data_IF_618210766549
#
_entry.id   IF_618210766549
#
_cell.length_a   1.000
_cell.length_b   1.000
_cell.length_c   1.000
_cell.angle_alpha   90.00
_cell.angle_beta   90.00
_cell.angle_gamma   90.00
#
_symmetry.space_group_name_H-M   'P 1'
#
loop_
_entity.id
_entity.type
_entity.pdbx_description
1 polymer ?
#
# COMPACT_ATOMS: atom_id res chain seq x y z
N UNK A 1 7.00 13.55 13.23
CA UNK A 1 5.74 12.87 14.01
C UNK A 1 5.53 13.53 15.24
N UNK A 2 5.99 14.23 15.96
CA UNK A 2 5.74 14.92 17.18
C UNK A 2 4.83 15.61 16.88
N UNK A 3 4.07 16.33 15.88
CA UNK A 3 2.66 17.30 15.48
C UNK A 3 2.11 15.95 15.68
N UNK A 4 2.05 14.81 15.04
CA UNK A 4 1.46 13.54 14.44
C UNK A 4 0.75 12.99 15.82
N UNK A 5 1.91 12.66 16.67
CA UNK A 5 1.73 11.76 17.86
C UNK A 5 1.16 12.88 19.43
N UNK A 6 1.12 14.24 19.17
CA UNK A 6 0.40 15.20 19.57
C UNK A 6 -0.88 15.17 19.16
N UNK A 7 -1.49 14.97 17.62
CA UNK A 7 -2.62 15.57 17.61
C UNK A 7 -3.08 13.85 17.33
N UNK A 8 -2.80 12.88 17.40
CA UNK A 8 -3.01 11.20 17.53
C UNK A 8 -2.22 10.79 18.54
N UNK A 9 -2.75 10.68 19.78
CA UNK A 9 -1.56 10.28 21.22
C UNK A 9 -1.90 8.71 20.91
N UNK A 10 -2.45 7.76 20.19
CA UNK A 10 -2.42 6.99 20.17
C UNK A 10 -1.97 6.00 18.62
N UNK A 11 -0.83 7.00 18.13
CA UNK A 11 0.16 6.31 17.31
C UNK A 11 1.42 6.69 17.26
N UNK A 12 2.38 5.95 17.66
CA UNK A 12 3.66 5.83 18.06
C UNK A 12 4.49 5.50 16.80
N UNK A 13 5.26 6.54 16.34
CA UNK A 13 5.98 5.52 15.69
C UNK A 13 7.53 6.92 15.87
N UNK A 14 9.00 6.45 15.34
CA UNK A 14 9.36 6.78 14.69
C UNK A 14 10.30 8.02 14.95
N UNK A 15 10.62 9.24 15.88
CA UNK A 15 10.83 10.87 15.51
C UNK A 15 12.64 10.40 15.05
N UNK A 16 13.12 9.74 15.41
CA UNK A 16 14.89 9.71 15.42
C UNK A 16 14.85 8.01 15.64
N UNK A 17 15.97 7.56 14.67
CA UNK A 17 16.89 6.50 15.24
C UNK A 17 17.96 6.85 15.72
N UNK A 18 18.75 5.62 16.15
CA UNK A 18 19.94 6.05 17.07
C UNK A 18 21.27 5.73 15.70
N UNK A 19 22.31 6.29 16.05
CA UNK A 19 23.34 6.32 15.05
C UNK A 19 23.66 4.59 14.87
N UNK A 20 23.78 3.80 16.09
CA UNK A 20 23.85 2.38 15.78
C UNK A 20 23.48 1.59 15.11
N UNK A 21 21.71 2.09 14.97
CA UNK A 21 21.07 1.09 14.12
C UNK A 21 21.32 1.46 12.43
N UNK A 22 21.56 2.75 12.49
CA UNK A 22 21.98 3.04 11.48
C UNK A 22 22.69 2.25 10.87
N UNK A 23 23.89 2.39 11.48
CA UNK A 23 25.63 1.44 11.24
C UNK A 23 25.10 0.05 10.89
N UNK A 24 24.18 -0.51 12.15
CA UNK A 24 23.80 -2.19 11.71
C UNK A 24 23.56 -2.14 10.42
N UNK A 25 22.36 -1.14 9.90
CA UNK A 25 21.41 -1.28 8.88
C UNK A 25 22.28 -1.20 7.57
N UNK A 26 23.55 -0.13 7.63
CA UNK A 26 24.05 -0.18 6.52
C UNK A 26 25.28 -1.29 6.44
N UNK A 27 25.71 -2.02 7.51
CA UNK A 27 26.35 -3.27 7.71
C UNK A 27 25.59 -4.67 6.92
N UNK A 28 24.68 -4.62 7.73
CA UNK A 28 23.98 -6.33 7.92
C UNK A 28 22.37 -5.98 6.22
N UNK A 29 22.21 -5.04 6.17
CA UNK A 29 20.88 -4.60 5.33
C UNK A 29 20.74 -3.88 4.22
N UNK A 30 21.89 -2.87 3.92
CA UNK A 30 22.22 -1.51 2.60
C UNK A 30 22.18 -2.46 1.91
N UNK A 31 23.11 -3.32 1.47
CA UNK A 31 23.51 -4.43 0.24
C UNK A 31 22.39 -4.90 -0.60
N UNK A 32 21.42 -5.09 0.03
CA UNK A 32 19.99 -5.53 -0.71
C UNK A 32 18.83 -4.79 -1.16
N UNK A 33 19.13 -2.96 -0.93
CA UNK A 33 18.20 -2.33 -1.45
C UNK A 33 19.52 -1.22 -2.40
N UNK A 34 20.73 -0.64 -1.94
CA UNK A 34 21.84 -0.29 -2.60
C UNK A 34 21.87 -1.26 -4.26
N UNK A 35 21.88 -2.19 -4.19
CA UNK A 35 21.80 -2.69 -5.47
C UNK A 35 20.55 -2.56 -6.62
N UNK A 36 19.49 -2.83 -5.80
CA UNK A 36 18.08 -3.11 -6.62
C UNK A 36 17.50 -1.30 -6.70
N UNK A 37 18.64 -0.46 -6.16
CA UNK A 37 18.32 0.91 -6.38
C UNK A 37 19.08 1.26 -6.93
N UNK A 38 20.27 1.34 -7.18
CA UNK A 38 21.19 1.24 -8.44
C UNK A 38 21.04 1.01 -9.72
N UNK A 39 20.84 -0.30 -9.71
CA UNK A 39 20.55 -1.02 -11.21
C UNK A 39 19.22 -0.75 -11.89
N UNK A 40 18.47 -1.48 -11.02
CA UNK A 40 16.77 -1.19 -11.54
C UNK A 40 16.18 -0.11 -11.61
N UNK A 41 16.32 0.58 -10.77
CA UNK A 41 15.15 2.51 -10.71
C UNK A 41 16.35 3.21 -12.24
N UNK A 42 17.80 3.39 -11.17
CA UNK A 42 18.11 3.95 -12.90
C UNK A 42 17.68 3.42 -14.74
N UNK A 43 18.01 1.87 -14.61
CA UNK A 43 17.74 1.40 -15.69
C UNK A 43 16.31 1.56 -16.23
N UNK A 44 14.95 1.44 -15.13
CA UNK A 44 13.79 1.93 -15.35
C UNK A 44 13.46 3.39 -15.49
N UNK A 45 14.09 4.69 -14.62
CA UNK A 45 14.57 5.83 -15.28
C UNK A 45 14.68 6.17 -16.76
N UNK A 46 16.33 5.64 -16.64
CA UNK A 46 16.54 5.83 -18.02
C UNK A 46 15.71 5.42 -19.05
N UNK A 47 14.93 4.10 -18.96
CA UNK A 47 14.24 3.32 -20.05
C UNK A 47 13.00 4.48 -20.06
N UNK A 48 12.23 5.56 -18.90
CA UNK A 48 11.26 6.32 -19.13
C UNK A 48 11.64 7.86 -19.74
N UNK A 49 12.91 8.07 -19.75
CA UNK A 49 13.57 9.51 -19.95
C UNK A 49 13.97 9.13 -21.66
N UNK A 50 14.88 7.82 -22.05
CA UNK A 50 14.61 7.50 -23.57
C UNK A 50 13.01 6.76 -24.10
N UNK A 51 12.34 6.78 -23.98
CA UNK A 51 10.58 6.64 -24.23
C UNK A 51 10.41 5.52 -24.09
N UNK A 52 11.61 4.50 -23.91
CA UNK A 52 10.75 2.64 -24.05
C UNK A 52 10.34 2.41 -23.07
N UNK A 53 10.17 3.12 -21.98
CA UNK A 53 8.83 2.42 -20.85
C UNK A 53 8.03 3.56 -21.41
N UNK A 54 6.50 2.84 -21.98
CA UNK A 54 5.56 4.15 -21.90
C UNK A 54 4.29 3.02 -21.27
N UNK A 55 3.50 4.01 -20.49
CA UNK A 55 2.83 3.42 -19.86
C UNK A 55 1.57 2.75 -20.45
N UNK A 56 1.06 1.89 -20.24
CA UNK A 56 -0.32 1.52 -21.01
C UNK A 56 -1.32 0.49 -20.51
N UNK A 57 -2.99 0.94 -20.81
CA UNK A 57 -3.70 0.34 -19.89
C UNK A 57 -3.83 -1.18 -19.71
N UNK A 58 -3.82 -0.94 -18.52
CA UNK A 58 -3.90 -2.81 -18.21
C UNK A 58 -4.92 -3.40 -18.77
N UNK A 59 -4.47 -4.68 -18.90
CA UNK A 59 -5.67 -5.27 -19.34
C UNK A 59 -6.57 -6.15 -18.36
N UNK A 60 -7.56 -6.58 -18.59
CA UNK A 60 -8.72 -7.09 -17.65
C UNK A 60 -8.11 -7.62 -16.36
N UNK A 61 -7.31 -9.21 -16.94
CA UNK A 61 -6.40 -10.05 -16.50
C UNK A 61 -5.30 -9.42 -15.13
N UNK A 62 -4.86 -8.39 -15.41
CA UNK A 62 -3.85 -8.01 -15.37
C UNK A 62 -4.50 -6.84 -13.81
N UNK A 63 -5.08 -6.06 -13.81
CA UNK A 63 -6.36 -5.37 -12.89
C UNK A 63 -6.88 -6.81 -12.07
N UNK A 64 -7.48 -7.28 -12.38
CA UNK A 64 -8.23 -8.84 -11.51
C UNK A 64 -7.11 -9.13 -10.79
N UNK A 65 -5.75 -9.54 -11.49
CA UNK A 65 -4.63 -10.15 -10.36
C UNK A 65 -3.99 -9.50 -9.44
N UNK A 66 -4.11 -8.28 -9.63
CA UNK A 66 -4.09 -6.80 -8.61
C UNK A 66 -4.89 -7.41 -7.69
N UNK A 67 -6.20 -7.61 -7.69
CA UNK A 67 -6.94 -7.34 -6.54
C UNK A 67 -7.03 -8.70 -5.81
N UNK A 68 -6.89 -9.94 -6.71
CA UNK A 68 -7.17 -11.21 -6.14
C UNK A 68 -5.62 -12.08 -5.75
N UNK A 69 -4.84 -11.31 -5.91
CA UNK A 69 -3.34 -11.57 -5.86
C UNK A 69 -2.59 -10.52 -4.75
N UNK A 70 -2.92 -9.26 -4.70
CA UNK A 70 -2.22 -8.21 -2.98
C UNK A 70 -3.04 -8.18 -1.98
N UNK A 71 -2.70 -7.61 -1.13
CA UNK A 71 -3.35 -7.36 0.19
C UNK A 71 -4.58 -6.18 -0.10
N UNK A 72 -4.94 -5.61 -1.64
CA UNK A 72 -6.01 -5.24 -1.81
C UNK A 72 -7.27 -6.88 -1.79
N UNK A 73 -7.21 -7.64 -1.97
CA UNK A 73 -8.22 -8.93 -1.51
C UNK A 73 -8.46 -8.88 -0.24
N UNK A 74 -8.04 -7.95 1.12
CA UNK A 74 -8.60 -8.34 2.21
C UNK A 74 -9.72 -7.12 2.05
N UNK A 75 -10.13 -6.70 1.67
CA UNK A 75 -11.17 -5.13 1.12
C UNK A 75 -12.15 -5.83 -0.08
N UNK A 76 -12.33 -7.20 -0.30
CA UNK A 76 -13.03 -7.29 -1.16
C UNK A 76 -14.50 -7.99 -0.37
N UNK A 77 -15.57 -7.62 -1.58
CA UNK A 77 -16.53 -8.05 -1.25
C UNK A 77 -17.25 -8.94 -1.77
N UNK A 78 -17.60 -10.20 -1.64
CA UNK A 78 -18.37 -11.25 -2.49
C UNK A 78 -20.00 -11.16 -2.54
N UNK A 79 -20.58 -10.80 -3.59
CA UNK A 79 -22.07 -10.79 -3.66
C UNK A 79 -22.06 -12.11 -4.20
N UNK A 80 -22.50 -13.32 -3.88
CA UNK A 80 -22.86 -14.79 -3.94
C UNK A 80 -24.14 -14.70 -4.90
N UNK A 81 -24.92 -13.98 -4.95
CA UNK A 81 -26.08 -13.93 -5.85
C UNK A 81 -25.86 -13.57 -7.22
N UNK A 82 -24.93 -12.69 -7.82
CA UNK A 82 -24.34 -12.21 -8.52
C UNK A 82 -23.08 -13.30 -9.07
N UNK A 83 -22.20 -13.28 -8.24
CA UNK A 83 -21.10 -14.39 -8.12
C UNK A 83 -19.93 -13.31 -9.01
N UNK A 84 -19.78 -11.81 -8.09
CA UNK A 84 -19.14 -11.15 -8.37
C UNK A 84 -18.58 -10.28 -6.75
N UNK A 85 -16.95 -9.81 -7.44
CA UNK A 85 -16.69 -9.03 -6.07
C UNK A 85 -16.41 -7.92 -6.83
N UNK A 86 -16.75 -6.95 -5.32
CA UNK A 86 -16.74 -5.79 -5.40
C UNK A 86 -15.23 -5.10 -4.54
N UNK A 87 -14.43 -3.89 -5.32
CA UNK A 87 -13.86 -3.34 -4.05
C UNK A 87 -14.55 -1.97 -4.22
N UNK A 88 -14.40 -1.21 -2.75
CA UNK A 88 -14.56 0.05 -3.06
C UNK A 88 -13.38 0.89 -2.44
N UNK A 89 -13.11 2.28 -3.23
CA UNK A 89 -12.39 2.58 -3.00
C UNK A 89 -12.17 4.14 -1.86
N UNK A 90 -13.38 3.86 -1.16
CA UNK A 90 -14.08 4.99 -0.44
C UNK A 90 -13.53 5.92 0.26
N UNK A 91 -11.55 5.51 1.09
CA UNK A 91 -10.37 6.18 1.42
C UNK A 91 -9.98 6.94 0.53
N UNK A 92 -10.22 6.94 -0.68
CA UNK A 92 -9.60 8.16 -1.60
C UNK A 92 -10.51 9.19 -1.62
N UNK A 93 -11.54 9.19 -1.01
CA UNK A 93 -12.17 10.83 -0.32
C UNK A 93 -11.40 11.72 -0.02
N UNK A 94 -10.48 10.80 1.87
CA UNK A 94 -10.04 11.63 2.56
C UNK A 94 -8.55 12.69 2.04
N UNK A 95 -8.13 11.68 0.90
CA UNK A 95 -7.04 12.70 0.00
C UNK A 95 -7.02 14.00 -0.46
N UNK A 96 -6.62 14.89 0.08
CA UNK A 96 -6.76 16.29 -0.84
C UNK A 96 -5.27 16.19 -1.67
N UNK A 97 -5.18 16.19 -2.66
CA UNK A 97 -4.73 16.18 -4.08
C UNK A 97 -4.36 17.61 -4.33
N UNK A 98 -3.43 17.90 -5.31
CA UNK A 98 -3.21 19.09 -5.83
C UNK A 98 -3.80 19.62 -6.72
N UNK A 99 -4.03 20.66 -7.26
CA UNK A 99 -5.24 21.05 -8.49
C UNK A 99 -4.86 20.27 -9.66
N UNK A 100 -5.82 19.78 -10.25
CA UNK A 100 -5.76 19.12 -11.74
C UNK A 100 -5.04 18.05 -11.52
N UNK A 101 -5.17 17.43 -10.53
CA UNK A 101 -4.97 15.92 -10.42
C UNK A 101 -6.18 14.61 -9.69
N UNK A 102 -6.24 13.80 -10.19
CA UNK A 102 -7.41 12.65 -10.13
C UNK A 102 -7.40 12.00 -9.55
N UNK A 103 -8.21 11.12 -8.74
CA UNK A 103 -8.41 9.84 -8.38
C UNK A 103 -9.56 10.10 -8.75
N UNK A 104 -10.34 9.23 -9.50
CA UNK A 104 -11.89 9.35 -9.78
C UNK A 104 -12.71 7.98 -9.71
N UNK A 105 -11.94 6.84 -9.80
CA UNK A 105 -12.80 5.93 -9.68
C UNK A 105 -13.18 5.65 -8.18
N UNK A 106 -14.42 4.74 -7.81
CA UNK A 106 -15.02 5.08 -6.19
C UNK A 106 -15.11 3.13 -6.40
N UNK A 107 -15.22 2.66 -7.30
CA UNK A 107 -15.88 0.93 -7.17
C UNK A 107 -15.26 0.67 -8.19
N UNK A 108 -15.02 -1.09 -8.23
CA UNK A 108 -14.78 -2.09 -8.94
C UNK A 108 -15.49 -3.21 -9.06
N UNK A 109 -16.12 -3.51 -9.82
CA UNK A 109 -16.81 -5.28 -9.99
C UNK A 109 -16.26 -5.66 -10.77
N UNK A 110 -15.97 -7.12 -10.87
CA UNK A 110 -15.36 -8.09 -11.39
C UNK A 110 -16.05 -9.46 -10.90
N UNK A 111 -15.78 -10.16 -12.44
CA UNK A 111 -15.65 -11.88 -11.90
C UNK A 111 -14.10 -12.28 -11.88
N UNK A 112 -13.84 -13.83 -11.62
CA UNK A 112 -12.66 -14.05 -12.12
C UNK A 112 -11.60 -14.31 -12.84
N UNK A 113 -12.74 -14.13 -14.43
CA UNK A 113 -12.34 -13.64 -15.53
C UNK A 113 -12.52 -12.44 -15.99
N UNK A 114 -13.58 -11.21 -15.74
CA UNK A 114 -13.48 -10.10 -16.19
C UNK A 114 -14.42 -8.57 -15.15
N UNK A 115 -13.58 -7.90 -15.96
CA UNK A 115 -14.09 -6.52 -15.16
C UNK A 115 -15.63 -6.88 -15.60
N UNK A 116 -16.96 -6.02 -14.76
CA UNK A 116 -18.08 -6.35 -15.30
C UNK A 116 -18.39 -4.74 -15.44
N UNK A 117 -18.17 -3.87 -14.40
CA UNK A 117 -18.24 -2.48 -14.19
C UNK A 117 -17.24 -1.40 -13.35
N UNK A 118 -17.38 -0.70 -13.77
CA UNK A 118 -16.42 0.75 -12.91
C UNK A 118 -17.31 1.99 -12.63
N UNK A 119 -17.09 2.07 -11.19
CA UNK A 119 -17.81 3.37 -10.64
C UNK A 119 -16.63 4.77 -10.70
N UNK A 120 -17.09 6.05 -11.73
CA UNK A 120 -16.47 6.83 -11.57
C UNK A 120 -16.96 8.28 -11.77
N UNK A 121 -16.69 9.75 -11.76
CA UNK A 121 -17.74 10.75 -11.46
C UNK A 121 -19.10 11.00 -11.04
N UNK A 122 -19.02 9.84 -10.61
CA UNK A 122 -20.34 9.48 -9.79
C UNK A 122 -21.46 8.34 -10.25
N UNK A 123 -20.87 7.90 -11.52
CA UNK A 123 -22.06 7.11 -12.36
C UNK A 123 -21.43 6.06 -12.25
N UNK A 124 -22.03 4.64 -12.66
CA UNK A 124 -20.99 3.13 -12.85
C UNK A 124 -21.64 3.08 -14.16
N UNK A 125 -20.59 2.65 -14.99
CA UNK A 125 -20.36 1.97 -15.99
C UNK A 125 -20.27 0.73 -16.40
N UNK A 126 -21.07 -0.03 -17.44
CA UNK A 126 -21.08 -1.32 -17.46
C UNK A 126 -20.46 -1.73 -18.80
N UNK A 127 -19.09 -2.38 -18.81
CA UNK A 127 -18.22 -2.97 -19.84
C UNK A 127 -19.19 -3.17 -20.84
N UNK A 128 -20.49 -4.02 -20.69
CA UNK A 128 -21.28 -4.44 -22.29
C UNK A 128 -21.77 -3.03 -22.73
N UNK A 129 -21.95 -1.58 -22.16
CA UNK A 129 -22.76 -0.62 -22.25
C UNK A 129 -21.93 0.74 -22.55
N UNK A 130 -20.77 0.51 -22.56
CA UNK A 130 -19.79 1.31 -23.00
C UNK A 130 -18.77 1.26 -23.87
N UNK A 131 -18.58 2.47 -24.75
CA UNK A 131 -17.55 2.41 -25.92
C UNK A 131 -16.10 1.45 -25.42
N UNK A 132 -15.44 0.91 -26.31
CA UNK A 132 -14.05 0.27 -26.10
C UNK A 132 -12.78 1.11 -25.96
N UNK A 133 -13.21 3.09 -26.40
CA UNK A 133 -12.26 3.84 -26.00
C UNK A 133 -12.94 4.06 -24.62
N UNK A 134 -13.96 4.54 -24.44
CA UNK A 134 -14.68 5.15 -22.45
C UNK A 134 -14.34 3.91 -22.05
N UNK A 135 -14.30 2.70 -22.11
CA UNK A 135 -13.72 1.22 -21.53
C UNK A 135 -12.18 1.47 -20.83
N UNK A 136 -11.41 1.55 -21.72
CA UNK A 136 -10.18 1.91 -21.87
C UNK A 136 -9.77 3.11 -20.82
N UNK A 137 -9.83 4.39 -20.93
CA UNK A 137 -10.27 5.29 -20.48
C UNK A 137 -10.32 5.18 -18.96
N UNK A 138 -11.60 4.40 -18.55
CA UNK A 138 -12.13 3.74 -17.49
C UNK A 138 -11.40 3.21 -16.58
N UNK A 139 -10.22 2.07 -17.24
CA UNK A 139 -9.73 1.48 -16.95
C UNK A 139 -8.25 2.08 -16.24
N UNK A 140 -7.45 3.32 -17.14
CA UNK A 140 -6.40 4.30 -16.89
C UNK A 140 -6.71 4.79 -15.71
N UNK A 141 -8.06 5.45 -15.57
CA UNK A 141 -8.05 6.10 -14.02
C UNK A 141 -8.02 5.12 -12.95
N UNK A 142 -9.01 3.71 -13.26
CA UNK A 142 -8.93 3.18 -12.09
C UNK A 142 -7.44 2.12 -12.13
N UNK A 143 -6.77 2.32 -12.78
CA UNK A 143 -5.14 1.87 -12.43
C UNK A 143 -4.17 3.05 -11.94
N UNK A 144 -4.46 3.93 -12.43
CA UNK A 144 -4.27 5.37 -11.59
C UNK A 144 -4.33 5.25 -10.11
N UNK A 145 -5.62 4.60 -9.60
CA UNK A 145 -6.54 5.17 -8.72
C UNK A 145 -5.52 3.81 -7.73
N UNK A 146 -5.62 2.60 -8.49
CA UNK A 146 -5.00 0.89 -7.96
C UNK A 146 -3.54 1.64 -7.57
N UNK A 147 -2.67 2.46 -8.31
CA UNK A 147 -1.11 2.41 -7.87
C UNK A 147 -1.12 3.45 -6.66
N UNK A 148 -2.15 4.28 -6.48
CA UNK A 148 -1.74 5.09 -5.07
C UNK A 148 -2.63 4.21 -3.88
N UNK A 149 -3.72 3.39 -4.32
CA UNK A 149 -3.72 2.83 -2.69
C UNK A 149 -2.91 1.70 -2.42
N UNK A 150 -1.90 1.00 -2.84
CA UNK A 150 -0.71 0.53 -2.18
C UNK A 150 -0.06 0.87 -0.89
N UNK A 151 0.59 2.02 -1.42
CA UNK A 151 1.43 2.98 -0.47
C UNK A 151 0.08 3.74 0.97
N UNK A 152 -0.70 4.27 0.26
CA UNK A 152 -2.08 4.56 1.05
C UNK A 152 -2.75 4.09 1.87
N UNK A 153 -3.03 2.83 1.78
CA UNK A 153 -4.00 2.18 2.45
C UNK A 153 -3.37 0.51 2.63
N UNK A 154 -2.93 -0.06 1.85
CA UNK A 154 -2.99 -1.56 1.65
C UNK A 154 -1.76 -2.21 1.98
N UNK A 155 -0.61 -1.18 2.03
CA UNK A 155 0.87 -1.77 2.59
C UNK A 155 1.13 -1.28 4.37
N UNK A 156 0.35 -0.01 4.48
CA UNK A 156 0.91 0.48 5.81
C UNK A 156 0.32 0.06 7.31
N UNK A 157 -0.09 -0.85 7.24
CA UNK A 157 -0.11 -1.66 8.51
C UNK A 157 0.68 -2.87 8.93
N UNK A 158 1.35 -3.39 7.86
CA UNK A 158 2.83 -3.92 8.11
C UNK A 158 3.82 -3.32 8.23
N UNK A 159 4.45 -2.08 7.93
CA UNK A 159 5.34 -0.66 9.14
C UNK A 159 5.18 -0.70 10.17
N UNK A 160 3.45 0.45 10.42
CA UNK A 160 3.44 1.14 11.24
C UNK A 160 2.34 0.54 12.12
N UNK A 161 2.15 1.00 13.41
CA UNK A 161 1.40 1.02 14.64
C UNK A 161 2.14 -0.47 14.89
N UNK A 162 1.04 -1.83 15.04
CA UNK A 162 2.08 -2.97 15.94
C UNK A 162 2.86 -3.56 15.71
N UNK A 163 4.20 -3.16 14.26
CA UNK A 163 5.41 -3.36 14.56
C UNK A 163 6.38 -2.82 14.66
N UNK A 164 6.00 -1.34 14.72
CA UNK A 164 6.55 -0.11 15.86
C UNK A 164 6.55 -0.45 16.67
N UNK A 165 5.31 -0.78 17.67
CA UNK A 165 5.39 -1.25 19.38
C UNK A 165 6.10 -1.84 19.48
N UNK A 166 5.74 -3.17 19.07
CA UNK A 166 6.76 -4.25 19.07
C UNK A 166 8.22 -3.82 19.58
N UNK A 167 8.83 -3.16 18.03
CA UNK A 167 10.02 -2.70 18.06
C UNK A 167 10.61 -2.22 19.20
N UNK A 168 9.86 -0.62 19.57
CA UNK A 168 10.46 -0.42 20.50
C UNK A 168 10.48 -0.93 21.97
N UNK A 169 9.01 -1.49 22.08
CA UNK A 169 8.94 -2.43 23.52
C UNK A 169 9.95 -3.20 23.82
N UNK A 170 10.12 -4.23 22.69
CA UNK A 170 10.93 -4.99 22.64
C UNK A 170 12.57 -4.79 22.96
N UNK A 171 12.89 -3.78 21.98
CA UNK A 171 14.36 -3.63 22.21
C UNK A 171 15.13 -2.63 23.54
N UNK A 172 13.85 -2.22 24.18
CA UNK A 172 14.15 -0.89 25.15
C UNK A 172 13.46 -2.33 26.45
N UNK A 173 12.54 -2.84 26.33
CA UNK A 173 12.48 -3.61 27.80
C UNK A 173 12.97 -5.08 28.35
N UNK A 174 13.28 -5.82 27.20
CA UNK A 174 13.97 -7.11 26.84
C UNK A 174 15.50 -7.16 26.71
N UNK A 175 15.79 -7.93 27.92
CA UNK A 175 17.71 -8.43 27.90
C UNK A 175 17.41 -9.26 26.64
N UNK A 176 18.91 -9.03 25.89
CA UNK A 176 19.61 -10.29 24.16
C UNK A 176 19.55 -11.35 25.11
N UNK A 177 19.95 -11.80 26.19
CA UNK A 177 19.27 -13.51 26.16
C UNK A 177 17.78 -14.14 26.97
N UNK A 178 16.97 -13.01 26.42
CA UNK A 178 15.34 -13.12 26.77
C UNK A 178 15.21 -13.79 25.46
N UNK A 179 14.37 -15.46 25.56
CA UNK A 179 13.66 -16.23 24.28
C UNK A 179 12.61 -14.92 23.77
N UNK A 180 11.99 -14.65 24.29
CA UNK A 180 11.36 -13.39 23.59
C UNK A 180 11.90 -12.65 22.68
N UNK A 181 13.21 -11.94 23.19
CA UNK A 181 13.64 -11.31 22.79
C UNK A 181 14.26 -11.63 21.36
N UNK A 182 15.08 -12.78 21.26
CA UNK A 182 15.55 -13.71 20.27
C UNK A 182 14.20 -14.23 19.63
N UNK A 183 13.19 -14.81 20.00
CA UNK A 183 12.08 -14.80 18.57
C UNK A 183 11.69 -13.54 17.94
N UNK A 184 11.89 -12.25 18.59
CA UNK A 184 11.08 -11.61 17.83
C UNK A 184 12.07 -10.63 17.12
N UNK A 185 13.43 -10.45 17.78
CA UNK A 185 14.47 -9.49 17.00
C UNK A 185 14.87 -9.76 16.00
N UNK A 186 14.57 -11.17 14.93
CA UNK A 186 14.59 -10.95 13.79
C UNK A 186 14.03 -10.45 12.92
N UNK A 187 12.64 -10.08 13.22
CA UNK A 187 11.50 -9.49 13.17
C UNK A 187 11.31 -8.20 12.86
N UNK A 188 11.53 -7.51 13.89
CA UNK A 188 11.43 -6.15 14.04
C UNK A 188 12.70 -5.81 14.17
N UNK A 189 13.83 -5.95 13.60
CA UNK A 189 15.07 -5.47 13.40
C UNK A 189 14.99 -4.76 12.22
N UNK A 190 15.40 -3.35 12.45
CA UNK A 190 15.37 -2.52 11.27
C UNK A 190 13.98 -1.70 11.06
N UNK A 191 12.62 -2.44 11.62
CA UNK A 191 11.84 -2.00 11.30
C UNK A 191 11.64 0.09 11.47
N UNK A 192 11.66 0.54 12.86
CA UNK A 192 12.03 1.65 13.21
C UNK A 192 13.01 2.54 12.29
N UNK A 193 13.87 1.78 11.71
CA UNK A 193 14.95 2.62 11.35
C UNK A 193 14.18 2.62 9.56
N UNK A 194 13.51 1.92 8.99
CA UNK A 194 12.93 2.00 7.56
C UNK A 194 11.57 2.87 7.80
N UNK A 195 10.76 2.66 8.77
CA UNK A 195 9.83 3.30 9.13
C UNK A 195 10.09 4.85 9.03
N UNK A 196 10.89 5.48 9.71
CA UNK A 196 11.95 6.57 9.78
C UNK A 196 12.23 7.14 8.56
N UNK A 197 12.78 6.52 8.13
CA UNK A 197 13.61 6.37 6.75
C UNK A 197 12.06 7.22 5.25
N UNK A 198 11.05 6.41 5.54
CA UNK A 198 9.83 6.61 4.91
C UNK A 198 9.19 7.94 4.98
N UNK A 199 9.22 8.36 6.34
CA UNK A 199 8.58 9.02 6.51
C UNK A 199 8.81 10.44 6.83
N UNK A 200 10.44 10.62 7.27
CA UNK A 200 10.99 11.88 7.24
C UNK A 200 12.37 12.24 6.00
N UNK A 201 12.94 11.05 6.09
CA UNK A 201 14.17 11.08 4.93
C UNK A 201 13.39 11.13 3.39
N UNK A 202 12.64 10.29 3.16
CA UNK A 202 12.31 10.18 1.51
C UNK A 202 10.97 11.30 1.48
N UNK A 203 12.00 11.89 0.95
CA UNK A 203 10.66 13.28 0.41
C UNK A 203 9.85 12.29 -1.15
N UNK A 204 10.22 11.39 -1.34
CA UNK A 204 9.78 10.77 -2.72
C UNK A 204 8.24 11.15 -2.36
N UNK A 205 7.58 11.07 -1.36
CA UNK A 205 6.12 11.91 -0.92
C UNK A 205 6.00 13.43 -0.70
N UNK A 206 7.11 14.00 -0.98
CA UNK A 206 6.70 15.93 -0.37
C UNK A 206 6.74 16.21 -1.57
N UNK A 207 5.62 16.46 -2.64
CA UNK A 207 5.72 17.43 -3.60
C UNK A 207 4.85 18.52 -3.59
N UNK A 208 5.77 19.55 -3.62
CA UNK A 208 5.02 20.71 -3.35
C UNK A 208 4.43 21.29 -4.47
N UNK A 209 4.71 21.00 -5.26
CA UNK A 209 4.21 21.07 -6.47
C UNK A 209 5.03 22.34 -7.19
N UNK A 210 5.73 22.12 -7.17
CA UNK A 210 7.17 23.60 -7.47
C UNK A 210 7.80 22.89 -8.79
N UNK A 211 8.14 24.30 -9.27
CA UNK A 211 8.95 24.05 -10.28
C UNK A 211 10.06 23.00 -10.68
N UNK A 212 10.74 23.25 -9.35
CA UNK A 212 12.31 22.32 -9.17
C UNK A 212 11.82 20.89 -9.00
N UNK A 213 10.61 20.60 -8.47
CA UNK A 213 9.51 19.29 -7.81
C UNK A 213 9.48 18.49 -9.23
N UNK A 214 8.98 19.64 -9.86
CA UNK A 214 8.14 19.00 -11.27
C UNK A 214 9.67 18.97 -12.51
N UNK A 215 10.33 19.23 -12.40
CA UNK A 215 11.62 19.16 -13.55
C UNK A 215 13.05 18.36 -12.93
N UNK A 216 12.90 18.29 -11.89
CA UNK A 216 14.36 17.75 -10.58
C UNK A 216 14.46 17.05 -10.27
N UNK A 217 12.97 16.91 -9.66
CA UNK A 217 12.58 15.62 -9.15
C UNK A 217 10.95 14.64 -9.94
N UNK A 218 11.34 14.31 -11.25
CA UNK A 218 10.22 13.86 -11.25
C UNK A 218 9.82 12.66 -10.97
N UNK A 219 10.51 11.99 -9.78
CA UNK A 219 9.94 10.76 -9.04
C UNK A 219 9.13 10.62 -8.06
N UNK A 220 8.57 12.10 -8.01
CA UNK A 220 7.71 12.77 -6.93
C UNK A 220 6.23 12.54 -6.84
N UNK A 221 5.72 10.93 -6.93
CA UNK A 221 4.61 10.48 -7.47
C UNK A 221 3.38 11.03 -7.00
N UNK A 222 3.43 11.62 -5.71
CA UNK A 222 2.04 11.78 -5.10
C UNK A 222 1.86 12.89 -5.24
N UNK A 223 0.58 13.34 -6.16
CA UNK A 223 0.34 14.83 -5.96
C UNK A 223 -0.21 15.54 -4.80
N UNK A 224 0.67 15.56 -3.56
CA UNK A 224 0.19 15.78 -2.61
C UNK A 224 1.69 15.84 -1.36
N UNK A 225 1.51 17.11 -0.99
CA UNK A 225 2.81 17.41 0.51
C UNK A 225 2.95 15.99 1.17
N UNK A 226 3.97 15.84 1.75
CA UNK A 226 4.52 14.95 3.18
C UNK A 226 3.18 14.81 4.01
N UNK A 227 2.95 16.01 4.47
CA UNK A 227 1.91 16.49 5.72
C UNK A 227 0.71 15.83 5.82
N UNK A 228 0.27 16.20 4.28
CA UNK A 228 -0.75 15.30 4.18
C UNK A 228 -0.89 13.81 3.48
N UNK A 229 -0.03 13.43 3.18
CA UNK A 229 0.66 11.96 3.06
C UNK A 229 1.00 10.95 4.26
N UNK A 230 1.34 11.94 5.67
CA UNK A 230 1.00 11.43 6.92
C UNK A 230 -0.04 11.08 7.20
N UNK A 231 -0.60 12.62 7.32
CA UNK A 231 -1.93 12.72 8.18
C UNK A 231 -2.67 11.48 7.30
N UNK A 232 -2.97 11.18 6.16
CA UNK A 232 -3.97 10.32 5.75
C UNK A 232 -3.62 8.88 6.39
N UNK A 233 -2.34 8.37 5.92
CA UNK A 233 -1.74 7.35 6.32
C UNK A 233 -1.93 6.77 8.34
N UNK A 234 -1.70 7.74 8.82
CA UNK A 234 -2.19 8.21 9.97
C UNK A 234 -3.69 7.78 10.39
N UNK A 235 -4.38 8.35 9.62
CA UNK A 235 -6.02 8.34 9.90
C UNK A 235 -6.54 6.50 9.64
N UNK A 236 -5.73 6.30 8.58
CA UNK A 236 -6.00 4.90 8.10
C UNK A 236 -5.61 3.84 9.28
N UNK A 237 -4.03 3.43 9.52
CA UNK A 237 -4.05 3.01 10.83
C UNK A 237 -4.88 3.16 12.00
N UNK A 238 -4.88 3.76 11.93
CA UNK A 238 -5.84 4.21 13.38
C UNK A 238 -7.06 3.52 13.00
N UNK A 239 -7.83 3.90 12.03
CA UNK A 239 -9.26 2.74 11.28
C UNK A 239 -9.00 1.52 11.74
N UNK A 240 -8.16 0.82 11.11
CA UNK A 240 -7.43 -0.55 11.13
C UNK A 240 -6.91 -1.01 12.79
N UNK A 241 -6.38 0.11 13.49
CA UNK A 241 -5.89 -0.85 14.85
C UNK A 241 -6.33 -0.28 15.98
N UNK A 242 -7.50 1.18 15.96
CA UNK A 242 -8.10 1.05 16.70
C UNK A 242 -9.65 0.71 16.96
N UNK A 243 -9.49 -0.30 16.14
CA UNK A 243 -10.73 -1.45 16.51
C UNK A 243 -10.35 -2.39 17.61
N UNK A 244 -11.78 -3.27 18.11
CA UNK A 244 -10.92 -3.82 18.91
C UNK A 244 -9.67 -5.47 18.79
N UNK A 245 -8.89 -5.60 19.48
CA UNK A 245 -7.84 -6.05 19.27
C UNK A 245 -8.19 -7.16 18.88
N UNK A 246 -8.88 -8.25 18.80
CA UNK A 246 -9.74 -9.03 18.44
C UNK A 246 -10.68 -8.64 16.69
N UNK A 247 -10.46 -7.78 16.54
CA UNK A 247 -10.65 -7.34 15.12
C UNK A 247 -9.63 -7.41 13.73
N UNK A 248 -8.18 -7.27 14.71
CA UNK A 248 -7.29 -7.87 13.66
C UNK A 248 -6.12 -8.65 14.15
N UNK A 249 -6.57 -9.52 15.66
CA UNK A 249 -5.62 -10.44 15.81
C UNK A 249 -6.16 -11.66 16.12
N UNK A 250 -6.58 -12.58 15.52
CA UNK A 250 -6.15 -12.68 14.21
C UNK A 250 -6.86 -12.11 13.46
N UNK A 251 -6.00 -11.71 11.88
CA UNK A 251 -6.87 -10.75 10.87
C UNK A 251 -7.72 -11.64 10.09
N UNK A 252 -8.90 -10.97 10.53
CA UNK A 252 -10.74 -11.63 10.48
C UNK A 252 -10.49 -12.01 8.96
N UNK A 253 -10.49 -11.10 7.72
CA UNK A 253 -10.11 -11.90 6.65
C UNK A 253 -9.48 -13.32 5.91
N UNK A 254 -8.62 -13.32 7.40
CA UNK A 254 -8.31 -15.03 6.99
C UNK A 254 -9.48 -16.15 7.45
N UNK A 255 -10.17 -15.40 7.49
CA UNK A 255 -11.48 -16.22 8.06
C UNK A 255 -12.61 -16.32 7.40
N UNK A 256 -12.53 -15.38 6.50
CA UNK A 256 -13.85 -14.99 6.09
C UNK A 256 -14.24 -15.99 4.94
N UNK A 257 -15.02 -17.02 4.70
CA UNK A 257 -15.47 -17.89 3.87
C UNK A 257 -15.78 -17.26 2.32
N UNK A 258 -16.11 -16.85 2.29
CA UNK A 258 -16.33 -15.88 1.00
C UNK A 258 -14.67 -15.44 0.38
N UNK A 259 -13.72 -15.29 0.80
CA UNK A 259 -12.80 -14.76 0.71
C UNK A 259 -11.26 -16.31 0.51
N UNK A 260 -11.74 -17.26 1.06
CA UNK A 260 -10.31 -18.17 1.73
C UNK A 260 -9.87 -18.85 0.51
N UNK A 261 -11.01 -18.77 -0.89
CA UNK A 261 -10.60 -19.02 -2.02
C UNK A 261 -9.84 -18.05 -2.83
N UNK A 262 -9.79 -16.81 -2.53
CA UNK A 262 -8.86 -15.78 -3.18
C UNK A 262 -7.35 -16.49 -3.17
N UNK A 263 -6.50 -16.52 -4.19
CA UNK A 263 -4.88 -17.13 -4.00
C UNK A 263 -4.32 -16.36 -2.87
N UNK A 264 -4.37 -15.01 -2.38
CA UNK A 264 -3.53 -14.06 -1.72
C UNK A 264 -3.97 -14.93 -0.66
N UNK A 265 -4.96 -14.54 0.16
CA UNK A 265 -5.89 -15.14 1.02
C UNK A 265 -5.84 -16.78 1.62
N UNK A 266 -5.66 -17.28 0.80
CA UNK A 266 -5.18 -19.17 0.83
C UNK A 266 -3.71 -18.99 1.13
N UNK A 267 -2.72 -18.52 0.45
CA UNK A 267 -1.56 -18.48 0.33
C UNK A 267 -1.25 -17.54 2.49
N UNK A 268 -1.88 -17.04 2.84
CA UNK A 268 -1.51 -16.22 3.82
C UNK A 268 -2.39 -16.80 4.87
N UNK A 269 -3.24 -17.53 4.78
CA UNK A 269 -3.81 -18.66 6.14
C UNK A 269 -2.89 -20.21 5.64
N UNK A 270 -2.45 -20.26 4.89
CA UNK A 270 -1.08 -21.29 5.09
C UNK A 270 -0.22 -21.09 5.75
N UNK A 271 0.58 -19.76 5.29
CA UNK A 271 1.00 -19.55 6.46
C UNK A 271 0.94 -19.22 7.88
N UNK A 272 -0.03 -18.40 8.20
CA UNK A 272 -0.21 -18.12 8.56
C UNK A 272 -0.18 -19.32 10.39
N UNK A 273 -0.98 -20.71 9.66
CA UNK A 273 -1.03 -21.96 10.83
C UNK A 273 0.01 -22.15 10.78
N UNK A 274 1.25 -22.31 10.10
CA UNK A 274 2.82 -22.89 10.19
C UNK A 274 3.44 -21.75 11.04
N UNK A 275 2.97 -20.65 11.11
CA UNK A 275 3.75 -19.72 12.19
C UNK A 275 3.24 -19.72 13.53
N UNK A 276 2.08 -20.00 13.43
CA UNK A 276 1.15 -20.54 14.69
C UNK A 276 1.57 -21.66 15.40
N UNK A 277 1.74 -22.62 14.84
CA UNK A 277 2.26 -24.23 15.20
C UNK A 277 3.91 -23.47 15.54
N UNK A 278 4.33 -22.79 15.05
CA UNK A 278 6.26 -22.66 16.05
C UNK A 278 5.88 -22.12 17.08
N UNK A 279 5.08 -20.92 17.03
CA UNK A 279 4.96 -19.48 18.01
C UNK A 279 4.14 -20.36 19.30
N UNK A 280 2.99 -21.57 19.46
CA UNK A 280 2.71 -22.10 20.14
C UNK A 280 3.79 -23.02 20.90
N UNK A 281 5.02 -23.69 20.61
CA UNK A 281 5.66 -24.81 21.19
C UNK A 281 6.79 -23.42 21.72
N UNK A 282 7.19 -22.34 21.17
CA UNK A 282 8.16 -21.09 21.83
C UNK A 282 7.73 -20.36 22.61
N UNK A 283 6.36 -20.01 22.76
CA UNK A 283 5.46 -19.55 23.65
C UNK A 283 5.48 -20.38 25.45
N UNK A 284 5.92 -21.68 25.16
CA UNK A 284 6.05 -22.22 26.48
C UNK A 284 7.04 -21.85 26.99
N UNK A 285 7.85 -21.96 26.76
CA UNK A 285 9.42 -20.73 26.93
C UNK A 285 9.60 -19.56 27.09
N UNK A 286 8.69 -19.05 26.67
CA UNK A 286 9.05 -16.95 27.33
C UNK A 286 8.44 -17.26 28.94
N UNK A 287 9.37 -16.48 29.46
CA UNK A 287 9.01 -16.09 31.12
C UNK A 287 7.87 -15.17 30.57
N UNK A 288 6.42 -15.53 31.76
CA UNK A 288 5.10 -14.83 31.62
C UNK A 288 5.69 -13.38 32.13
N UNK A 289 6.42 -12.91 32.86
CA UNK A 289 6.86 -11.59 33.36
C UNK A 289 7.55 -10.78 32.25
N UNK A 290 8.15 -11.21 31.53
CA UNK A 290 8.63 -10.47 30.17
C UNK A 290 7.58 -10.15 28.88
N UNK A 291 6.58 -11.36 29.25
CA UNK A 291 5.47 -11.15 27.78
C UNK A 291 4.57 -10.00 28.70
N UNK A 292 4.20 -9.83 30.18
CA UNK A 292 3.56 -9.07 30.65
C UNK A 292 3.84 -7.88 30.62
N UNK A 293 5.44 -7.09 30.73
CA UNK A 293 6.01 -6.12 30.65
C UNK A 293 5.91 -5.90 29.21
N UNK A 294 6.19 -6.24 28.37
CA UNK A 294 5.78 -6.11 27.39
C UNK A 294 4.75 -5.84 26.38
N UNK A 295 3.79 -6.78 26.87
CA UNK A 295 2.21 -6.61 26.25
C UNK A 295 1.28 -5.36 26.64
N UNK A 296 1.97 -4.85 28.44
CA UNK A 296 1.50 -3.67 28.80
C UNK A 296 2.34 -2.86 28.37
N UNK A 297 3.32 -2.35 27.45
CA UNK A 297 3.88 -1.59 26.50
C UNK A 297 3.51 -1.32 25.58
N UNK A 298 3.15 -2.23 24.78
CA UNK A 298 2.35 -2.29 24.12
C UNK A 298 0.78 -1.74 23.47
N UNK A 299 0.12 -2.45 24.80
CA UNK A 299 -1.48 -1.91 25.21
C UNK A 299 -1.53 -0.55 25.29
N UNK A 300 -0.49 0.17 26.28
CA UNK A 300 -0.05 1.72 26.03
C UNK A 300 -0.24 2.69 24.27
N UNK A 301 0.22 2.13 23.61
CA UNK A 301 -0.35 2.26 22.41
C UNK A 301 -1.54 1.88 21.60
N UNK A 302 -1.82 0.61 21.34
CA UNK A 302 -2.68 -0.32 21.30
C UNK A 302 -3.73 -0.73 22.00
N UNK A 303 -4.16 -0.19 22.76
CA UNK A 303 -5.04 -0.27 23.59
C UNK A 303 -6.27 -1.50 23.93
N UNK A 304 -6.24 -2.76 25.06
CA UNK A 304 -6.83 -4.10 24.46
C UNK A 304 -5.76 -4.79 24.58
N UNK A 305 -4.89 -5.08 23.93
CA UNK A 305 -3.75 -6.01 23.01
C UNK A 305 -3.36 -6.81 24.20
N UNK A 306 -3.11 -6.40 25.78
CA UNK A 306 -2.80 -6.78 26.69
C UNK A 306 -4.28 -8.36 26.74
N UNK A 307 -5.52 -8.30 26.63
CA UNK A 307 -5.77 -8.78 26.97
C UNK A 307 -6.10 -10.29 25.72
N UNK A 308 -5.30 -9.84 25.16
CA UNK A 308 -4.54 -10.86 24.00
C UNK A 308 -4.37 -12.54 24.11
N UNK A 309 -4.11 -13.77 23.69
CA UNK A 309 -3.53 -14.50 23.73
C UNK A 309 -1.98 -14.63 23.33
N UNK A 310 -1.21 -14.20 24.22
CA UNK A 310 0.60 -14.30 23.77
C UNK A 310 0.60 -15.00 22.38
N UNK A 311 0.58 -16.20 22.30
CA UNK A 311 0.91 -16.85 21.30
C UNK A 311 -0.19 -16.43 19.92
N UNK A 312 -1.15 -15.62 19.95
CA UNK A 312 -2.35 -15.06 19.17
C UNK A 312 -1.59 -13.75 18.29
N UNK A 313 -1.10 -13.14 19.22
CA UNK A 313 -0.43 -11.37 18.96
C UNK A 313 0.81 -11.75 18.38
N UNK A 314 1.82 -13.02 18.57
CA UNK A 314 3.00 -13.12 18.24
C UNK A 314 3.24 -13.42 17.39
N UNK A 315 2.22 -14.59 16.64
CA UNK A 315 1.70 -15.39 15.92
C UNK A 315 1.42 -14.07 14.57
N UNK A 316 0.92 -13.19 14.91
CA UNK A 316 0.02 -12.08 13.79
C UNK A 316 1.21 -11.21 13.69
N UNK A 317 1.64 -11.01 14.55
CA UNK A 317 3.28 -9.87 14.44
C UNK A 317 4.31 -10.83 13.03
N UNK A 318 4.76 -11.54 13.89
CA UNK A 318 5.77 -12.35 13.12
C UNK A 318 4.95 -12.52 11.55
N UNK A 319 3.64 -13.18 11.36
CA UNK A 319 3.35 -13.75 9.97
C UNK A 319 3.28 -11.89 8.88
N UNK A 320 2.81 -11.24 9.53
CA UNK A 320 2.57 -9.69 9.43
C UNK A 320 3.57 -9.35 8.84
N UNK A 321 4.83 -9.26 9.54
CA UNK A 321 6.22 -8.84 9.06
C UNK A 321 7.09 -9.46 8.75
N UNK A 322 6.98 -10.78 8.45
CA UNK A 322 7.11 -11.68 7.24
C UNK A 322 6.87 -12.05 6.04
N UNK A 323 5.70 -12.50 6.19
CA UNK A 323 4.86 -13.11 5.57
C UNK A 323 4.40 -12.14 4.04
N UNK A 324 3.35 -11.35 4.80
CA UNK A 324 2.29 -10.20 4.49
C UNK A 324 3.18 -9.74 3.82
N UNK A 325 4.15 -8.96 4.44
CA UNK A 325 5.27 -7.54 4.14
C UNK A 325 5.98 -8.20 2.86
N UNK A 326 6.50 -9.10 3.16
CA UNK A 326 7.22 -9.79 1.65
C UNK A 326 6.55 -9.67 0.30
N UNK A 327 5.71 -10.73 0.96
CA UNK A 327 4.36 -11.01 -0.15
C UNK A 327 4.14 -9.61 -1.03
N UNK A 328 2.92 -8.89 -0.39
CA UNK A 328 3.14 -7.44 -0.64
C UNK A 328 4.29 -7.28 -1.74
N UNK A 329 5.39 -6.57 -1.56
CA UNK A 329 6.53 -6.41 -2.13
C UNK A 329 6.90 -7.04 -3.24
N UNK A 330 6.91 -8.29 -3.05
CA UNK A 330 7.46 -9.18 -4.44
C UNK A 330 6.19 -9.15 -4.84
N UNK A 331 4.87 -9.33 -5.03
CA UNK A 331 3.91 -9.61 -5.92
C UNK A 331 3.88 -8.00 -6.36
N UNK A 332 3.53 -6.53 -5.61
CA UNK A 332 3.47 -5.43 -6.48
C UNK A 332 4.96 -5.62 -7.53
N UNK A 333 5.83 -5.88 -7.16
CA UNK A 333 7.12 -5.96 -8.13
C UNK A 333 7.16 -6.72 -9.50
N UNK A 334 5.98 -7.29 -9.16
CA UNK A 334 5.73 -8.59 -10.06
C UNK A 334 4.49 -8.25 -11.40
N UNK A 335 3.55 -7.57 -10.54
CA UNK A 335 1.61 -7.49 -11.02
C UNK A 335 2.17 -6.07 -11.71
N UNK A 336 2.45 -5.23 -11.80
CA UNK A 336 2.76 -3.60 -11.86
C UNK A 336 4.24 -3.62 -12.53
N UNK A 337 5.25 -3.78 -12.09
CA UNK A 337 6.54 -3.05 -12.17
C UNK A 337 6.87 -3.55 -14.04
N UNK A 338 6.44 -4.70 -14.49
CA UNK A 338 6.91 -5.62 -15.16
C UNK A 338 6.83 -4.34 -16.94
N UNK A 339 5.35 -3.63 -16.72
CA UNK A 339 5.16 -3.16 -17.73
C UNK A 339 4.66 -1.61 -17.44
N UNK A 340 4.50 -1.23 -16.19
CA UNK A 340 3.83 0.11 -16.32
C UNK A 340 4.73 0.82 -14.52
N UNK A 341 5.44 2.43 -14.75
CA UNK A 341 5.71 2.66 -13.62
C UNK A 341 4.48 3.13 -12.65
N UNK A 342 5.00 2.66 -11.25
CA UNK A 342 4.74 1.88 -10.22
C UNK A 342 3.53 3.49 -9.49
N UNK A 343 3.88 4.54 -9.93
CA UNK A 343 2.58 6.06 -9.50
C UNK A 343 2.77 6.48 -10.83
N UNK A 344 1.27 6.04 -11.17
CA UNK A 344 0.71 7.06 -12.39
C UNK A 344 -0.19 8.15 -12.14
N UNK A 345 -0.03 9.30 -11.93
CA UNK A 345 -0.59 10.84 -12.07
C UNK A 345 -1.53 10.84 -13.21
N UNK A 346 -3.10 10.94 -12.87
CA UNK A 346 -3.87 11.23 -14.27
C UNK A 346 -3.89 13.01 -14.20
N UNK A 347 -3.75 13.63 -15.03
CA UNK A 347 -4.08 15.22 -14.64
C UNK A 347 -5.71 15.79 -15.38
N UNK A 348 -6.28 15.01 -15.95
CA UNK A 348 -7.62 15.03 -16.35
C UNK A 348 -8.02 14.62 -15.63
N UNK A 349 -9.49 15.00 -15.45
CA UNK A 349 -10.55 14.05 -14.20
C UNK A 349 -11.64 13.13 -15.83
N UNK A 350 -12.12 11.97 -15.14
CA UNK A 350 -12.68 11.27 -15.69
C UNK A 350 -14.32 11.71 -16.67
N UNK A 351 -14.01 12.17 -17.64
CA UNK A 351 -15.25 12.57 -18.54
C UNK A 351 -15.26 11.04 -19.93
N UNK A 352 -16.47 11.22 -20.23
CA UNK A 352 -16.75 10.09 -21.28
C UNK A 352 -16.20 11.16 -22.91
N UNK A 353 -15.95 10.15 -23.99
CA UNK A 353 -15.92 10.88 -24.63
C UNK A 353 -16.97 11.30 -25.65
N UNK A 354 -17.93 10.70 -25.33
CA UNK A 354 -19.35 11.46 -25.15
C UNK A 354 -19.65 12.56 -25.09
N UNK A 355 -18.87 13.66 -24.44
CA UNK A 355 -18.18 14.69 -23.76
C UNK A 355 -17.50 15.92 -24.60
N UNK A 356 -18.11 15.79 -25.81
CA UNK A 356 -17.16 16.36 -26.63
C UNK A 356 -16.55 17.99 -26.65
N UNK A 357 -17.66 18.69 -26.01
CA UNK A 357 -17.09 20.09 -25.47
C UNK A 357 -15.91 19.79 -24.31
N UNK A 358 -15.97 19.39 -23.24
CA UNK A 358 -15.06 18.69 -22.69
C UNK A 358 -13.47 18.19 -23.43
N UNK A 359 -13.88 17.56 -24.27
CA UNK A 359 -12.63 16.86 -24.98
C UNK A 359 -12.08 18.16 -26.01
N UNK A 360 -13.04 18.91 -26.82
CA UNK A 360 -12.62 19.51 -27.93
C UNK A 360 -11.60 20.80 -27.49
N UNK A 361 -12.04 21.09 -25.63
CA UNK A 361 -11.24 21.95 -25.66
C UNK A 361 -9.90 21.75 -25.06
N UNK A 362 -10.53 20.58 -24.68
CA UNK A 362 -8.95 19.79 -23.69
C UNK A 362 -7.60 19.67 -24.79
N UNK A 363 -8.33 19.22 -26.07
CA UNK A 363 -7.24 19.02 -27.31
C UNK A 363 -6.89 19.91 -27.97
N UNK A 364 -7.88 21.13 -27.63
CA UNK A 364 -7.46 22.87 -28.41
C UNK A 364 -6.23 22.99 -27.58
N UNK A 365 -6.36 22.83 -26.12
CA UNK A 365 -5.45 23.51 -25.06
C UNK A 365 -3.97 22.85 -25.11
N UNK A 366 -4.19 21.26 -25.60
CA UNK A 366 -2.92 20.69 -25.41
C UNK A 366 -2.13 20.50 -27.07
N UNK A 367 -2.72 20.98 -28.25
CA UNK A 367 -2.42 20.73 -29.40
C UNK A 367 -2.80 19.08 -29.54
N UNK A 368 -3.46 18.05 -29.36
CA UNK A 368 -3.70 16.88 -29.51
C UNK A 368 -4.82 16.98 -30.31
N UNK A 369 -5.22 15.65 -30.84
CA UNK A 369 -6.64 15.17 -31.97
C UNK A 369 -6.81 14.14 -30.46
N UNK A 370 -8.21 14.34 -30.53
CA UNK A 370 -9.29 13.22 -29.80
C UNK A 370 -8.97 11.84 -30.24
N UNK A 371 -8.82 11.88 -31.48
CA UNK A 371 -8.77 9.91 -32.30
C UNK A 371 -7.16 9.62 -31.73
N UNK A 372 -6.34 10.07 -31.08
CA UNK A 372 -4.80 9.90 -31.09
C UNK A 372 -5.18 9.93 -29.32
N UNK A 373 -5.58 10.47 -28.64
CA UNK A 373 -6.28 10.10 -26.95
C UNK A 373 -7.09 8.85 -26.99
N UNK A 374 -8.21 8.83 -27.67
CA UNK A 374 -8.74 7.50 -27.81
C UNK A 374 -7.91 6.23 -27.93
N UNK A 375 -7.39 6.23 -29.39
CA UNK A 375 -6.35 5.39 -29.24
C UNK A 375 -5.20 4.88 -28.48
N UNK A 376 -4.57 5.75 -27.93
CA UNK A 376 -3.50 5.51 -26.84
C UNK A 376 -3.85 6.46 -25.78
N UNK A 377 -4.82 6.55 -24.70
CA UNK A 377 -4.42 7.06 -23.52
C UNK A 377 -3.97 7.45 -22.38
N UNK A 378 -3.07 6.24 -22.28
CA UNK A 378 -1.99 6.14 -21.48
C UNK A 378 -0.95 7.38 -21.80
N UNK A 379 -0.41 7.25 -22.92
CA UNK A 379 0.35 8.15 -23.59
C UNK A 379 0.48 9.25 -23.80
N UNK A 380 -0.94 9.60 -23.63
CA UNK A 380 -1.38 11.30 -23.87
C UNK A 380 -1.28 11.56 -22.61
N UNK A 381 -2.18 10.92 -21.47
CA UNK A 381 -3.01 11.42 -20.27
C UNK A 381 -2.36 11.26 -19.19
N UNK A 382 -1.53 10.28 -18.89
CA UNK A 382 -0.56 9.78 -17.63
C UNK A 382 0.49 10.70 -17.47
N UNK A 383 0.71 11.08 -16.71
CA UNK A 383 2.54 11.32 -16.38
C UNK A 383 2.90 10.05 -15.58
N UNK A 384 4.41 9.54 -16.15
CA UNK A 384 4.95 8.20 -15.34
C UNK A 384 5.89 9.17 -14.87
N UNK A 385 5.68 8.17 -13.36
CA UNK A 385 6.63 8.43 -12.68
C UNK A 385 7.33 6.98 -11.59
N UNK A 386 8.27 6.81 -12.31
CA UNK A 386 9.57 5.55 -11.36
C UNK A 386 9.21 6.17 -9.65
N UNK A 387 8.54 4.90 -8.93
CA UNK A 387 8.32 4.98 -7.30
C UNK A 387 9.54 4.15 -7.26
N UNK A 388 10.31 3.94 -5.90
CA UNK A 388 11.22 3.31 -5.24
C UNK A 388 10.53 2.96 -3.74
N UNK A 389 10.29 1.63 -4.02
CA UNK A 389 10.08 0.78 -2.80
C UNK A 389 11.06 0.35 -2.02
#
# INVERSE_FOLDING_TARGET
MGLISRKYPNVYDVTAVSTWADVEFVYNRSACYLRRMATSVSEDIAQVLVGKMKPSVLADKEIINFFLYTGAASYLKYDKRKQTFGYCFQYIKSYVLHKNYYYDVREVRFTREEIIAIAAGGKVYFKAKVSFADWKLLKLHLQTTMAFMIPATQHNWVHFCLPSAVAISCDKLLPETSILRQLLEPHYKFTERLNHQALFVCNASDNKNSFADKYFKPWLAFPMTKEVFIENMSKECQRYYNKRPEEFCPSPFLHDENLVDIPYVKMLRKYNSVVRRFVCQVALLVDPEEWQIVSESIGATLPGIEVLPMADLLTTFIWQVSIVHSLDHEIYVHTLNRNNPWCLTITVPYEPYSNTKFWDAFCEEKGLKLIDVMNDPAGELLNTVCFVL
#
